data_IF_818035712744
#
_entry.id   IF_818035712744
#
_cell.length_a   1.000
_cell.length_b   1.000
_cell.length_c   1.000
_cell.angle_alpha   90.00
_cell.angle_beta   90.00
_cell.angle_gamma   90.00
#
_symmetry.space_group_name_H-M   'P 1'
#
loop_
_entity.id
_entity.type
_entity.pdbx_description
1 polymer ?
#
# COMPACT_ATOMS: atom_id res chain seq x y z
N UNK A 1 5.32 -18.67 -18.92
CA UNK A 1 5.28 -19.33 -17.85
C UNK A 1 6.60 -19.69 -17.32
N UNK A 2 7.33 -19.70 -16.18
CA UNK A 2 8.17 -21.06 -16.05
C UNK A 2 8.58 -20.57 -14.24
N UNK A 3 8.28 -21.87 -13.83
CA UNK A 3 8.53 -21.50 -12.54
C UNK A 3 10.25 -23.08 -12.14
N UNK A 4 11.18 -22.12 -11.44
CA UNK A 4 12.40 -22.69 -11.25
C UNK A 4 12.29 -23.07 -9.59
N UNK A 5 11.63 -24.10 -9.48
CA UNK A 5 11.88 -24.58 -8.17
C UNK A 5 13.31 -25.03 -8.03
N UNK A 6 14.08 -23.73 -7.19
CA UNK A 6 15.95 -24.08 -6.65
C UNK A 6 15.10 -24.56 -5.52
N UNK A 7 16.73 -25.49 -5.41
CA UNK A 7 16.32 -26.22 -3.41
C UNK A 7 16.95 -25.15 -2.77
N UNK A 8 17.22 -24.89 -1.34
CA UNK A 8 18.03 -24.97 -0.44
C UNK A 8 19.29 -23.84 -0.52
N UNK A 9 18.79 -22.37 -0.93
CA UNK A 9 20.17 -21.20 -0.63
C UNK A 9 19.27 -20.18 0.57
N UNK A 10 19.83 -19.73 1.66
CA UNK A 10 19.80 -19.00 1.98
C UNK A 10 19.93 -17.61 1.56
N UNK A 11 19.08 -17.11 0.68
CA UNK A 11 19.04 -16.39 0.10
C UNK A 11 18.16 -15.53 0.03
N UNK A 12 18.82 -14.25 1.07
CA UNK A 12 17.26 -13.49 1.22
C UNK A 12 17.03 -12.79 0.70
N UNK A 13 15.38 -12.18 0.13
CA UNK A 13 14.77 -11.34 -0.91
C UNK A 13 15.57 -9.88 -0.59
N UNK A 14 15.97 -9.33 -0.12
CA UNK A 14 16.90 -8.23 0.02
C UNK A 14 17.90 -8.37 -0.86
N UNK A 15 18.77 -9.43 -0.61
CA UNK A 15 20.24 -9.48 -1.46
C UNK A 15 19.47 -9.67 -2.75
N UNK A 16 18.66 -10.08 -2.93
CA UNK A 16 18.08 -10.68 -4.66
C UNK A 16 17.57 -9.15 -5.13
N UNK A 17 16.92 -8.70 -3.77
CA UNK A 17 16.46 -7.25 -4.61
C UNK A 17 17.73 -6.34 -5.11
N UNK A 18 18.54 -6.21 -4.38
CA UNK A 18 19.84 -5.69 -4.45
C UNK A 18 20.67 -6.08 -5.61
N UNK A 19 20.64 -7.50 -6.50
CA UNK A 19 21.38 -7.78 -6.98
C UNK A 19 20.29 -7.55 -9.09
N UNK A 20 19.29 -7.44 -7.99
CA UNK A 20 18.31 -8.16 -9.83
C UNK A 20 17.10 -6.60 -10.31
N UNK A 21 17.20 -6.07 -8.79
CA UNK A 21 16.21 -4.74 -8.65
C UNK A 21 17.13 -3.52 -8.91
N UNK A 22 18.25 -2.85 -9.02
CA UNK A 22 19.12 -1.80 -8.46
C UNK A 22 18.63 -0.63 -9.35
N UNK A 23 18.06 -1.00 -10.32
CA UNK A 23 17.55 0.04 -11.25
C UNK A 23 16.08 0.88 -10.57
N UNK A 24 15.69 1.99 -11.35
CA UNK A 24 14.62 2.68 -10.78
C UNK A 24 13.11 2.13 -11.55
N UNK A 25 12.19 2.20 -11.19
CA UNK A 25 11.06 1.89 -11.47
C UNK A 25 10.92 0.16 -10.97
N UNK A 26 11.04 -0.08 -9.90
CA UNK A 26 11.19 -1.62 -8.91
C UNK A 26 10.60 -1.25 -7.81
N UNK A 27 10.17 -2.72 -7.43
CA UNK A 27 9.67 -2.56 -6.19
C UNK A 27 10.19 -4.08 -5.29
N UNK A 28 10.08 -3.52 -3.19
CA UNK A 28 9.92 -4.74 -2.93
C UNK A 28 8.87 -4.77 -2.09
N UNK A 29 8.30 -5.45 -1.77
CA UNK A 29 7.32 -5.96 -0.79
C UNK A 29 7.11 -7.47 -0.24
N UNK A 30 7.05 -7.01 1.50
CA UNK A 30 7.01 -8.16 2.29
C UNK A 30 6.17 -8.24 3.22
N UNK A 31 6.48 -9.84 3.88
CA UNK A 31 5.36 -9.63 5.11
C UNK A 31 6.31 -10.20 5.95
N UNK A 32 6.05 -9.37 7.15
CA UNK A 32 7.15 -9.62 8.26
C UNK A 32 6.95 -10.30 9.51
N UNK A 33 5.31 -10.26 9.40
CA UNK A 33 4.82 -11.15 10.88
C UNK A 33 3.73 -12.12 10.36
N UNK A 34 3.62 -12.79 10.78
CA UNK A 34 2.93 -14.18 9.93
C UNK A 34 2.62 -15.10 10.68
N UNK A 35 2.01 -16.20 10.30
CA UNK A 35 1.73 -17.37 10.31
C UNK A 35 1.32 -17.56 9.08
N UNK A 36 0.54 -18.75 8.47
CA UNK A 36 0.67 -19.23 7.43
C UNK A 36 -0.72 -18.39 6.43
N UNK A 37 -1.08 -17.47 7.03
CA UNK A 37 -2.32 -16.29 6.65
C UNK A 37 -1.47 -15.48 5.70
N UNK A 38 -0.76 -14.47 6.43
CA UNK A 38 -0.39 -13.51 6.34
C UNK A 38 1.29 -13.10 5.40
N UNK A 39 2.16 -13.84 6.16
CA UNK A 39 3.52 -13.81 5.94
C UNK A 39 4.59 -14.16 4.78
N UNK A 40 3.22 -14.95 3.94
CA UNK A 40 3.44 -16.20 2.80
C UNK A 40 4.54 -15.53 1.72
N UNK A 41 4.57 -14.80 1.31
CA UNK A 41 5.12 -14.09 -0.19
C UNK A 41 5.98 -12.91 -0.19
N UNK A 42 7.34 -12.82 -0.82
CA UNK A 42 7.89 -11.74 -0.86
C UNK A 42 7.70 -11.56 -2.06
N UNK A 43 7.48 -10.23 -2.71
CA UNK A 43 7.77 -9.88 -4.37
C UNK A 43 8.11 -8.33 -4.57
N UNK A 44 9.44 -9.20 -5.26
CA UNK A 44 10.06 -8.12 -6.22
C UNK A 44 9.94 -8.09 -7.46
N UNK A 45 9.50 -6.82 -7.80
CA UNK A 45 9.13 -6.52 -9.46
C UNK A 45 10.69 -5.67 -9.59
N UNK A 46 11.07 -6.09 -11.17
CA UNK A 46 12.20 -5.78 -11.57
C UNK A 46 11.95 -4.64 -12.30
N UNK A 47 13.32 -3.73 -13.04
CA UNK A 47 12.61 -2.59 -13.57
C UNK A 47 11.79 -2.33 -14.94
N UNK A 48 10.92 -1.45 -15.07
CA UNK A 48 10.39 -1.65 -16.12
C UNK A 48 10.36 -0.21 -16.31
N UNK A 49 9.97 0.01 -17.90
CA UNK A 49 9.94 1.55 -18.64
C UNK A 49 8.49 1.95 -19.05
N UNK A 50 7.72 0.54 -18.78
CA UNK A 50 6.13 0.87 -18.98
C UNK A 50 5.69 1.15 -17.45
N UNK A 51 4.85 2.37 -17.62
CA UNK A 51 4.14 2.51 -16.17
C UNK A 51 2.69 3.97 -16.68
N UNK A 52 1.95 4.31 -15.94
CA UNK A 52 1.24 5.60 -15.62
C UNK A 52 1.32 6.16 -14.81
N UNK A 53 1.35 7.44 -15.76
CA UNK A 53 1.94 8.64 -14.05
C UNK A 53 -0.03 9.54 -14.15
N UNK A 54 -0.63 10.01 -13.31
CA UNK A 54 -1.48 10.78 -13.45
C UNK A 54 -1.65 11.78 -12.29
N UNK A 55 -1.78 13.40 -12.69
CA UNK A 55 -1.46 14.29 -12.09
C UNK A 55 -2.79 15.39 -12.32
N UNK A 56 -3.54 15.64 -11.28
CA UNK A 56 -4.92 16.35 -11.81
C UNK A 56 -5.92 15.88 -13.01
N UNK A 57 -5.84 16.28 -14.06
CA UNK A 57 -7.14 15.45 -14.70
C UNK A 57 -5.87 14.92 -15.99
N UNK A 58 -4.60 14.96 -16.40
CA UNK A 58 -3.77 14.35 -16.91
C UNK A 58 -3.19 12.92 -16.52
N UNK A 59 -3.77 11.94 -17.84
CA UNK A 59 -3.42 10.90 -17.61
C UNK A 59 -2.13 10.41 -18.42
N UNK A 60 -0.93 10.27 -18.11
CA UNK A 60 -0.27 9.58 -19.05
C UNK A 60 0.52 7.97 -19.07
N UNK A 61 0.48 8.02 -20.27
CA UNK A 61 0.95 5.85 -20.47
C UNK A 61 2.01 6.37 -21.04
N UNK A 62 2.96 5.55 -20.49
CA UNK A 62 4.84 5.59 -20.92
C UNK A 62 4.77 4.30 -21.26
N UNK A 63 5.17 3.75 -22.35
CA UNK A 63 5.88 2.62 -22.59
C UNK A 63 7.58 2.93 -23.41
N UNK A 64 8.47 2.08 -22.98
CA UNK A 64 9.59 1.97 -23.84
C UNK A 64 10.07 2.98 -23.15
N UNK A 65 10.09 3.64 -21.87
CA UNK A 65 10.28 5.14 -20.87
C UNK A 65 9.89 5.98 -22.29
N UNK A 66 9.20 6.39 -23.05
CA UNK A 66 8.12 7.50 -23.70
C UNK A 66 6.99 7.40 -23.53
N UNK A 67 6.90 8.39 -23.51
CA UNK A 67 5.13 8.86 -23.55
C UNK A 67 4.40 8.62 -24.93
N UNK A 68 3.49 7.73 -24.78
CA UNK A 68 2.76 7.44 -25.48
C UNK A 68 1.65 7.65 -26.22
N UNK A 69 0.83 8.04 -24.69
CA UNK A 69 -0.39 9.01 -24.85
C UNK A 69 -0.29 9.79 -23.13
N UNK A 70 -0.59 11.20 -23.41
CA UNK A 70 -1.18 12.27 -22.77
C UNK A 70 -2.07 12.58 -22.76
N UNK A 71 -3.24 11.91 -22.12
CA UNK A 71 -5.15 12.23 -22.30
C UNK A 71 -5.20 12.93 -21.06
N UNK A 72 -6.04 14.24 -21.29
CA UNK A 72 -7.00 15.28 -20.61
C UNK A 72 -7.78 14.31 -20.46
N UNK A 73 -8.59 13.35 -19.11
CA UNK A 73 -10.08 13.20 -19.09
C UNK A 73 -10.64 13.26 -17.85
N UNK A 74 -11.96 13.51 -17.83
CA UNK A 74 -12.70 13.44 -16.95
C UNK A 74 -12.87 12.37 -15.83
N UNK A 75 -12.88 11.30 -16.67
CA UNK A 75 -12.63 9.99 -16.06
C UNK A 75 -11.41 9.19 -15.56
N UNK A 76 -10.23 9.81 -15.16
CA UNK A 76 -8.98 9.43 -15.15
C UNK A 76 -8.41 8.07 -15.08
N UNK A 77 -9.68 7.91 -13.83
CA UNK A 77 -10.19 6.51 -13.34
C UNK A 77 -10.57 5.09 -14.03
N UNK A 78 -11.34 5.62 -14.82
CA UNK A 78 -11.89 4.74 -16.10
C UNK A 78 -11.05 4.15 -17.06
N UNK A 79 -9.95 5.47 -17.24
CA UNK A 79 -8.74 4.92 -18.27
C UNK A 79 -7.90 4.42 -17.72
N UNK A 80 -7.68 4.38 -16.58
CA UNK A 80 -7.07 3.31 -15.76
C UNK A 80 -7.44 1.63 -15.67
N UNK A 81 -8.98 1.50 -15.65
CA UNK A 81 -9.66 0.73 -16.39
C UNK A 81 -9.12 -0.16 -17.16
N UNK A 82 -8.90 0.49 -18.57
CA UNK A 82 -9.51 0.35 -19.49
C UNK A 82 -8.03 0.41 -19.65
N UNK A 83 -7.07 0.71 -19.86
CA UNK A 83 -5.59 0.47 -20.10
C UNK A 83 -5.12 -0.93 -19.20
N UNK A 84 -5.69 -1.18 -18.02
CA UNK A 84 -5.75 -2.46 -17.29
C UNK A 84 -6.04 -3.56 -18.06
N UNK A 85 -8.02 -3.70 -18.93
CA UNK A 85 -8.33 -4.76 -19.49
C UNK A 85 -7.90 -4.68 -21.11
N UNK A 86 -6.63 -3.78 -21.39
CA UNK A 86 -6.53 -3.69 -22.57
C UNK A 86 -5.11 -5.78 -22.35
N UNK A 87 -4.35 -5.60 -21.62
CA UNK A 87 -3.66 -6.98 -20.97
C UNK A 87 -4.83 -8.18 -20.89
N UNK A 88 -4.07 -9.82 -21.51
CA UNK A 88 -4.71 -10.88 -21.94
C UNK A 88 -4.26 -11.52 -20.91
N UNK A 89 -3.90 -12.26 -19.52
CA UNK A 89 -2.91 -12.79 -19.05
C UNK A 89 -3.48 -14.20 -18.65
N UNK A 90 -2.99 -15.26 -18.82
CA UNK A 90 -3.94 -17.00 -18.66
C UNK A 90 -3.89 -17.15 -17.16
N UNK A 91 -5.12 -17.21 -16.36
CA UNK A 91 -5.39 -18.04 -15.40
C UNK A 91 -4.15 -18.89 -15.14
N UNK A 92 -3.75 -19.35 -14.29
CA UNK A 92 -2.77 -20.76 -13.99
C UNK A 92 -2.69 -21.47 -12.54
N UNK A 93 -3.44 -22.02 -12.54
CA UNK A 93 -3.87 -22.53 -11.03
C UNK A 93 -2.66 -22.93 -10.06
N UNK A 94 -1.56 -23.17 -10.78
CA UNK A 94 -0.16 -23.80 -9.99
C UNK A 94 0.74 -22.13 -9.50
N UNK A 95 0.32 -21.46 -10.16
CA UNK A 95 1.03 -20.12 -9.77
C UNK A 95 0.74 -19.37 -8.69
N UNK A 96 1.42 -18.64 -8.10
CA UNK A 96 1.05 -18.05 -6.48
C UNK A 96 -0.01 -16.37 -7.66
N UNK A 97 -0.95 -16.07 -6.43
CA UNK A 97 -2.11 -15.75 -7.08
C UNK A 97 -1.73 -14.14 -7.82
N UNK A 98 -0.57 -13.13 -7.84
CA UNK A 98 -0.07 -12.44 -7.91
C UNK A 98 1.50 -13.03 -9.00
N UNK A 99 0.85 -12.66 -10.13
CA UNK A 99 1.99 -12.96 -11.24
C UNK A 99 2.51 -11.75 -12.05
N UNK A 100 1.71 -10.79 -11.66
CA UNK A 100 2.12 -9.51 -12.48
C UNK A 100 1.48 -8.35 -12.87
N UNK A 101 1.41 -7.42 -13.25
CA UNK A 101 -0.32 -6.23 -13.56
C UNK A 101 -0.02 -4.39 -12.90
N UNK A 102 -0.58 -4.00 -12.76
CA UNK A 102 -0.18 -2.94 -12.13
C UNK A 102 0.26 -2.74 -10.90
N UNK A 103 1.81 -2.13 -10.54
CA UNK A 103 1.73 -2.01 -9.09
C UNK A 103 2.38 -0.67 -8.76
N UNK A 104 1.61 0.12 -7.96
CA UNK A 104 2.45 1.29 -7.74
C UNK A 104 0.73 1.99 -6.45
N UNK A 105 1.08 3.05 -6.06
CA UNK A 105 0.12 3.87 -5.28
C UNK A 105 -1.05 4.70 -6.29
N UNK A 106 -1.91 4.37 -5.23
CA UNK A 106 -3.08 5.96 -5.09
C UNK A 106 -3.10 6.62 -4.03
N UNK A 107 -2.56 7.77 -4.36
CA UNK A 107 -1.98 8.64 -3.07
C UNK A 107 -3.44 9.02 -2.68
N UNK A 108 -3.47 9.44 -1.33
CA UNK A 108 -4.97 10.11 -0.72
C UNK A 108 -5.92 11.08 -1.13
N UNK A 109 -5.40 11.65 -2.12
CA UNK A 109 -5.45 13.26 -3.24
C UNK A 109 -6.43 12.02 -4.42
N UNK A 110 -6.43 10.98 -4.53
CA UNK A 110 -7.22 10.00 -5.53
C UNK A 110 -8.40 10.46 -5.19
N UNK A 111 -8.88 10.18 -4.03
CA UNK A 111 -10.54 10.22 -4.07
C UNK A 111 -11.10 11.83 -4.74
N UNK A 112 -10.79 12.79 -4.98
CA UNK A 112 -11.21 13.68 -5.74
C UNK A 112 -11.93 13.40 -7.10
N UNK A 113 -11.33 12.51 -7.74
CA UNK A 113 -11.18 11.84 -8.77
C UNK A 113 -12.93 11.39 -8.78
N UNK A 114 -13.66 11.19 -7.80
CA UNK A 114 -14.58 10.42 -6.54
C UNK A 114 -15.37 11.13 -6.27
N UNK A 115 -15.13 11.76 -5.13
CA UNK A 115 -16.08 12.75 -4.56
C UNK A 115 -15.79 14.75 -4.80
N UNK A 116 -16.53 14.62 -5.79
CA UNK A 116 -16.81 15.55 -6.41
C UNK A 116 -16.54 17.27 -5.59
N UNK A 117 -17.43 17.17 -3.96
CA UNK A 117 -16.78 18.52 -2.94
C UNK A 117 -15.73 18.64 -3.02
N UNK A 118 -15.41 17.51 -2.90
CA UNK A 118 -13.48 17.70 -2.82
C UNK A 118 -12.57 18.08 -3.77
N UNK A 119 -12.92 18.16 -4.97
CA UNK A 119 -12.52 18.37 -6.08
C UNK A 119 -12.15 20.11 -6.13
N UNK A 120 -12.49 21.00 -5.50
CA UNK A 120 -11.81 22.38 -5.11
C UNK A 120 -11.37 22.99 -3.78
N UNK A 121 -11.45 21.79 -2.81
CA UNK A 121 -10.71 22.31 -1.67
C UNK A 121 -9.62 21.99 -1.54
N UNK A 122 -8.71 20.93 -2.52
CA UNK A 122 -7.41 21.01 -2.39
C UNK A 122 -6.66 22.02 -1.52
N UNK A 123 -5.50 21.40 -0.71
CA UNK A 123 -4.48 22.46 -0.10
C UNK A 123 -3.80 22.24 -1.22
N UNK A 124 -2.95 23.21 -1.07
CA UNK A 124 -1.26 23.22 -1.42
C UNK A 124 -0.47 22.41 -1.81
N UNK A 125 -0.15 21.86 -2.96
CA UNK A 125 0.74 20.37 -3.23
C UNK A 125 2.42 21.40 -2.97
N UNK A 126 2.93 20.79 -2.17
CA UNK A 126 4.28 21.07 -2.05
C UNK A 126 5.37 20.00 -2.77
N UNK A 127 5.15 19.00 -2.94
CA UNK A 127 5.68 17.84 -3.35
C UNK A 127 5.76 17.78 -4.93
N UNK A 128 4.59 18.05 -5.73
CA UNK A 128 4.57 17.63 -7.01
C UNK A 128 4.68 16.49 -7.19
N UNK A 129 4.05 15.42 -6.17
CA UNK A 129 4.41 14.40 -7.22
C UNK A 129 3.24 13.49 -7.55
N UNK A 130 2.95 12.87 -8.71
CA UNK A 130 2.25 12.41 -9.34
C UNK A 130 0.59 11.92 -8.10
N UNK A 131 -0.69 11.99 -8.16
CA UNK A 131 -1.67 11.88 -7.37
C UNK A 131 -1.45 10.07 -7.66
N UNK A 132 -1.16 9.07 -8.87
CA UNK A 132 -1.60 7.84 -9.24
C UNK A 132 0.08 7.78 -10.19
N UNK A 133 0.65 6.66 -9.71
CA UNK A 133 1.51 6.16 -10.18
C UNK A 133 1.49 4.39 -10.37
N UNK A 134 1.70 3.71 -11.34
CA UNK A 134 1.82 2.70 -11.75
C UNK A 134 2.51 2.08 -12.57
N UNK A 135 3.37 1.03 -12.33
CA UNK A 135 4.46 0.49 -12.71
C UNK A 135 3.53 -1.00 -13.43
N UNK A 136 4.20 -0.82 -14.89
CA UNK A 136 3.53 -2.27 -15.52
C UNK A 136 4.79 -3.10 -15.47
N UNK A 137 4.64 -4.18 -14.20
CA UNK A 137 4.85 -5.12 -13.63
C UNK A 137 4.89 -6.60 -14.29
N UNK A 138 5.94 -6.82 -15.71
CA UNK A 138 5.44 -7.78 -16.27
C UNK A 138 6.92 -8.95 -16.19
N UNK A 139 8.28 -8.29 -15.46
CA UNK A 139 8.95 -9.19 -14.76
C UNK A 139 9.21 -8.86 -13.19
N UNK A 140 9.02 -10.31 -12.60
CA UNK A 140 9.57 -10.50 -11.21
C UNK A 140 9.64 -11.99 -10.41
N UNK A 141 10.33 -11.37 -9.56
CA UNK A 141 10.30 -12.69 -8.26
C UNK A 141 9.20 -12.81 -6.91
N UNK A 142 9.20 -13.99 -7.11
CA UNK A 142 8.05 -14.04 -6.28
C UNK A 142 8.74 -15.66 -5.34
N UNK A 143 8.78 -14.70 -3.61
CA UNK A 143 9.09 -16.03 -2.71
C UNK A 143 7.99 -16.18 -2.31
N UNK A 144 7.91 -17.90 -2.06
CA UNK A 144 7.26 -18.57 -0.96
C UNK A 144 7.94 -18.89 0.11
N UNK A 145 7.68 -17.91 1.44
CA UNK A 145 8.55 -18.10 2.17
C UNK A 145 7.74 -19.49 3.37
N UNK A 146 6.87 -19.88 3.22
CA UNK A 146 6.41 -21.02 3.41
C UNK A 146 6.99 -22.08 2.77
N UNK A 147 7.14 -22.28 1.70
CA UNK A 147 7.14 -23.39 0.66
C UNK A 147 9.14 -23.41 0.61
N UNK A 148 9.50 -22.32 0.24
CA UNK A 148 10.96 -22.06 0.69
C UNK A 148 11.66 -22.02 -0.93
N UNK A 149 10.45 -21.80 -1.92
CA UNK A 149 10.12 -21.68 -3.09
C UNK A 149 10.56 -20.38 -3.92
N UNK A 150 11.61 -20.21 -4.93
CA UNK A 150 11.81 -19.04 -5.69
C UNK A 150 10.86 -19.25 -7.05
N UNK A 151 10.34 -18.37 -7.18
CA UNK A 151 9.31 -18.37 -8.54
C UNK A 151 10.17 -17.13 -9.93
N UNK A 152 10.68 -17.55 -10.65
CA UNK A 152 11.17 -15.92 -11.66
C UNK A 152 9.60 -16.27 -12.44
N UNK A 153 9.42 -15.28 -12.35
CA UNK A 153 7.86 -14.83 -13.64
C UNK A 153 8.62 -13.34 -14.92
N UNK A 154 8.59 -14.16 -15.75
CA UNK A 154 8.27 -13.25 -17.02
C UNK A 154 7.50 -13.11 -17.83
N UNK A 155 6.53 -12.33 -18.29
CA UNK A 155 5.72 -12.15 -19.18
C UNK A 155 6.45 -11.92 -20.92
N UNK A 156 5.60 -12.29 -21.63
CA UNK A 156 6.02 -12.24 -22.77
C UNK A 156 4.85 -12.00 -24.05
N UNK A 157 4.84 -10.89 -25.01
CA UNK A 157 3.24 -10.78 -25.48
C UNK A 157 3.79 -12.16 -26.70
N UNK A 158 2.82 -13.03 -26.92
CA UNK A 158 2.75 -13.95 -28.01
C UNK A 158 3.00 -13.62 -29.65
N UNK A 159 2.48 -12.44 -29.77
CA UNK A 159 2.46 -12.04 -30.93
C UNK A 159 3.88 -11.50 -31.69
N UNK A 160 4.84 -11.16 -30.71
CA UNK A 160 5.47 -10.56 -31.47
C UNK A 160 6.89 -11.38 -31.76
N UNK A 161 8.14 -11.54 -33.05
CA UNK A 161 8.66 -11.83 -33.50
C UNK A 161 9.82 -12.61 -32.11
N UNK A 162 9.87 -13.68 -32.89
CA UNK A 162 10.43 -14.40 -31.88
C UNK A 162 10.55 -14.43 -30.24
N UNK A 163 9.32 -14.03 -29.49
CA UNK A 163 8.59 -14.21 -28.46
C UNK A 163 9.30 -15.40 -27.36
N UNK A 164 9.20 -16.52 -27.55
CA UNK A 164 9.07 -17.79 -26.98
C UNK A 164 11.02 -17.81 -27.06
N UNK A 165 11.51 -17.31 -27.57
CA UNK A 165 13.17 -17.81 -27.76
C UNK A 165 13.46 -16.06 -26.85
N UNK A 166 13.02 -15.16 -26.78
CA UNK A 166 13.61 -14.26 -26.16
C UNK A 166 13.17 -14.14 -24.84
N UNK A 167 11.99 -14.47 -24.37
CA UNK A 167 11.33 -15.03 -22.72
C UNK A 167 12.40 -16.26 -22.46
N UNK A 168 12.62 -17.36 -23.08
CA UNK A 168 13.53 -17.99 -22.13
C UNK A 168 14.90 -17.59 -22.43
N UNK A 169 15.43 -16.82 -23.09
CA UNK A 169 16.81 -16.10 -22.96
C UNK A 169 16.84 -15.59 -21.56
N UNK A 170 15.49 -14.60 -21.29
CA UNK A 170 15.48 -13.43 -20.53
C UNK A 170 15.73 -14.14 -19.08
N UNK A 171 14.35 -15.33 -19.15
CA UNK A 171 14.72 -16.16 -17.78
C UNK A 171 16.39 -16.63 -17.83
N UNK A 172 16.95 -17.38 -18.49
CA UNK A 172 17.95 -17.58 -18.67
C UNK A 172 18.61 -17.11 -17.84
N UNK A 173 18.66 -15.22 -18.49
CA UNK A 173 19.91 -14.21 -17.79
C UNK A 173 19.19 -14.06 -16.17
N UNK A 174 17.95 -13.86 -15.89
CA UNK A 174 17.73 -13.77 -14.51
C UNK A 174 18.25 -15.14 -13.31
N UNK A 175 18.54 -16.18 -14.32
CA UNK A 175 18.93 -17.38 -13.22
C UNK A 175 20.00 -17.42 -12.98
N UNK A 176 21.12 -16.95 -14.45
CA UNK A 176 22.60 -16.38 -14.10
C UNK A 176 22.26 -15.76 -13.52
N UNK A 177 21.99 -14.19 -13.28
CA UNK A 177 22.50 -13.35 -12.11
C UNK A 177 22.25 -13.64 -10.95
N UNK A 178 20.84 -14.49 -10.73
CA UNK A 178 20.16 -14.65 -9.22
C UNK A 178 21.23 -16.25 -8.74
N UNK A 179 22.00 -16.85 -9.41
CA UNK A 179 23.65 -17.98 -9.31
C UNK A 179 24.47 -17.11 -9.05
N UNK A 180 24.61 -16.23 -9.75
CA UNK A 180 25.84 -15.04 -8.90
C UNK A 180 26.58 -14.96 -8.02
N UNK A 181 27.58 -14.79 -7.55
CA UNK A 181 28.19 -14.04 -6.25
C UNK A 181 28.05 -12.99 -6.04
N UNK A 182 27.52 -12.37 -5.49
CA UNK A 182 27.48 -10.65 -5.47
C UNK A 182 28.70 -10.76 -4.55
N UNK A 183 29.49 -9.71 -4.86
CA UNK A 183 30.03 -8.80 -4.08
C UNK A 183 29.15 -8.02 -3.56
N UNK A 184 29.49 -7.84 -1.70
CA UNK A 184 28.62 -7.25 -0.72
C UNK A 184 28.34 -5.97 -1.01
N UNK A 185 27.45 -5.59 -1.69
CA UNK A 185 27.48 -3.99 -2.60
C UNK A 185 26.97 -2.97 -1.16
N UNK A 186 27.22 -3.47 0.07
CA UNK A 186 27.27 -2.60 1.55
C UNK A 186 28.49 -1.79 1.47
N UNK A 187 29.22 -0.95 1.24
CA UNK A 187 29.78 0.48 2.02
C UNK A 187 29.29 0.91 2.87
N UNK A 188 29.98 0.02 4.21
CA UNK A 188 29.32 0.42 5.38
C UNK A 188 30.26 1.44 5.86
N UNK A 189 30.73 1.95 4.90
CA UNK A 189 31.60 2.86 5.37
C UNK A 189 31.50 4.92 5.40
N UNK A 190 30.08 4.49 4.72
CA UNK A 190 29.44 5.98 4.47
C UNK A 190 29.65 6.42 5.88
N UNK A 191 30.37 7.77 6.21
CA UNK A 191 30.47 8.54 7.74
C UNK A 191 28.94 8.84 7.78
N UNK A 192 27.91 8.09 8.60
CA UNK A 192 26.61 8.69 8.94
C UNK A 192 26.37 9.99 9.81
N UNK A 193 26.12 10.73 8.94
CA UNK A 193 25.55 11.83 9.46
C UNK A 193 24.51 11.76 10.38
N UNK A 194 24.33 12.67 11.38
CA UNK A 194 23.37 12.66 12.64
C UNK A 194 22.51 13.51 12.15
N UNK A 195 21.23 12.87 11.46
CA UNK A 195 20.26 13.77 11.88
C UNK A 195 19.48 13.82 13.26
N UNK A 196 19.38 14.78 13.79
CA UNK A 196 19.05 15.39 15.56
C UNK A 196 17.33 15.60 14.69
N UNK A 197 16.79 15.43 16.30
CA UNK A 197 15.19 15.92 16.45
C UNK A 197 14.76 16.98 15.89
N UNK A 198 15.88 17.80 16.47
CA UNK A 198 15.53 19.58 16.17
C UNK A 198 15.81 19.69 14.26
N UNK A 199 15.96 18.49 13.52
CA UNK A 199 16.25 18.83 11.75
C UNK A 199 15.05 18.08 11.59
N UNK A 200 13.97 18.17 12.17
CA UNK A 200 12.76 17.86 11.70
C UNK A 200 11.50 19.40 11.65
N UNK A 201 11.09 19.64 10.43
CA UNK A 201 10.86 20.32 10.13
C UNK A 201 9.31 20.26 9.84
N UNK A 202 8.00 20.25 10.47
CA UNK A 202 6.53 20.17 10.63
C UNK A 202 6.35 21.37 9.63
N UNK A 203 5.34 20.68 8.06
CA UNK A 203 4.59 21.69 7.92
C UNK A 203 3.33 22.16 7.96
N UNK A 204 3.37 21.93 9.58
CA UNK A 204 2.00 22.79 10.36
C UNK A 204 2.36 23.45 11.41
N UNK A 205 3.04 22.70 12.16
CA UNK A 205 3.44 23.42 13.17
C UNK A 205 2.84 23.56 14.39
N UNK A 206 3.70 23.13 15.42
CA UNK A 206 2.93 22.96 17.02
C UNK A 206 1.37 23.49 17.21
N UNK A 207 1.37 24.91 17.45
CA UNK A 207 0.58 25.93 18.05
C UNK A 207 -0.54 25.55 16.59
N UNK A 208 -0.70 25.57 15.34
CA UNK A 208 -1.29 25.73 14.58
C UNK A 208 -2.34 24.33 14.29
N UNK A 209 -1.23 23.09 15.05
CA UNK A 209 -1.64 21.78 15.00
C UNK A 209 -2.83 21.81 15.91
N UNK A 210 -2.58 22.33 16.99
CA UNK A 210 -2.87 21.91 18.43
C UNK A 210 -4.72 22.90 18.28
N UNK A 211 -4.49 23.76 17.55
CA UNK A 211 -5.65 24.64 17.11
C UNK A 211 -6.56 24.29 16.21
N UNK A 212 -6.29 23.50 14.80
CA UNK A 212 -6.88 22.64 14.42
C UNK A 212 -8.27 21.76 15.26
N UNK A 213 -7.17 20.87 16.25
CA UNK A 213 -7.35 19.96 16.92
C UNK A 213 -8.91 20.77 17.80
N UNK A 214 -8.38 21.93 18.37
CA UNK A 214 -9.67 22.20 18.92
C UNK A 214 -10.85 22.65 18.05
N UNK A 215 -10.54 23.12 16.88
CA UNK A 215 -11.79 23.59 15.60
C UNK A 215 -12.49 22.30 15.69
N UNK A 216 -11.69 20.59 15.61
CA UNK A 216 -11.83 19.77 14.95
C UNK A 216 -13.15 19.11 16.15
N UNK A 217 -12.25 18.87 17.28
CA UNK A 217 -13.84 19.00 18.73
C UNK A 217 -14.79 19.85 18.93
N UNK A 218 -14.99 21.10 17.80
CA UNK A 218 -15.64 21.86 17.86
C UNK A 218 -16.86 21.35 17.08
N UNK A 219 -16.36 20.81 16.01
CA UNK A 219 -17.13 20.33 15.03
C UNK A 219 -17.89 18.54 15.35
N UNK A 220 -16.89 18.18 16.40
CA UNK A 220 -17.83 16.76 17.08
C UNK A 220 -18.44 17.50 17.95
N UNK A 221 -19.13 18.04 18.69
CA UNK A 221 -19.35 18.77 20.05
C UNK A 221 -20.98 19.49 19.10
N UNK A 222 -21.09 20.11 18.08
CA UNK A 222 -21.52 19.81 16.86
C UNK A 222 -22.68 18.83 16.33
N UNK A 223 -21.72 17.41 16.54
CA UNK A 223 -22.73 16.82 15.49
C UNK A 223 -22.42 16.57 14.27
N UNK A 224 -21.42 17.36 13.93
CA UNK A 224 -21.28 17.46 12.43
C UNK A 224 -20.15 16.00 12.35
N UNK A 225 -19.53 15.50 12.93
CA UNK A 225 -18.58 14.44 12.75
C UNK A 225 -18.66 13.80 14.24
N UNK A 226 -18.20 12.39 13.61
CA UNK A 226 -17.84 11.63 14.77
C UNK A 226 -15.90 11.19 15.55
N UNK A 227 -15.68 11.08 14.15
CA UNK A 227 -14.30 11.60 14.35
C UNK A 227 -13.32 11.85 12.59
N UNK A 228 -12.58 13.00 12.99
CA UNK A 228 -11.64 13.32 12.09
C UNK A 228 -9.85 12.98 12.57
N UNK A 229 -9.14 12.65 11.40
CA UNK A 229 -7.95 12.11 11.71
C UNK A 229 -7.21 13.40 11.27
N UNK A 230 -6.84 14.07 11.57
CA UNK A 230 -5.76 15.53 11.14
C UNK A 230 -4.38 14.91 10.90
N UNK A 231 -3.39 15.00 10.39
CA UNK A 231 -2.15 14.78 9.97
C UNK A 231 -1.30 16.11 9.97
N UNK A 232 0.01 15.59 9.85
CA UNK A 232 1.13 16.36 9.70
C UNK A 232 2.18 15.76 8.67
N UNK A 233 2.84 16.31 7.80
CA UNK A 233 4.07 15.94 7.50
C UNK A 233 5.48 16.93 8.35
N UNK A 234 6.22 15.53 8.51
CA UNK A 234 7.57 16.08 8.93
C UNK A 234 8.48 16.06 7.85
N UNK A 235 9.82 16.62 7.29
CA UNK A 235 10.34 16.84 6.52
C UNK A 235 11.82 16.84 7.23
N UNK A 236 13.23 15.99 6.95
CA UNK A 236 14.40 16.35 7.67
C UNK A 236 15.04 15.95 6.22
N UNK A 237 16.60 16.53 6.47
CA UNK A 237 17.39 15.71 5.48
C UNK A 237 18.00 14.20 5.69
N UNK A 238 17.87 13.75 4.39
CA UNK A 238 18.33 12.18 4.57
C UNK A 238 19.71 11.96 3.35
N UNK A 239 20.66 11.41 3.95
CA UNK A 239 21.61 10.92 3.59
C UNK A 239 22.22 10.31 3.30
N UNK A 240 21.43 9.14 3.72
CA UNK A 240 21.64 7.50 3.63
C UNK A 240 20.73 6.55 1.80
N UNK A 241 21.41 5.70 1.55
CA UNK A 241 20.64 5.38 0.45
C UNK A 241 19.02 4.71 1.03
N UNK A 242 18.07 5.12 0.57
CA UNK A 242 16.73 4.64 0.69
C UNK A 242 16.14 3.13 1.00
N UNK A 243 17.34 2.36 0.50
CA UNK A 243 17.23 0.97 1.24
C UNK A 243 18.00 0.79 2.44
N UNK A 244 18.84 1.32 2.94
CA UNK A 244 19.19 1.47 4.51
C UNK A 244 17.87 1.99 5.22
N UNK A 245 17.35 3.02 5.30
CA UNK A 245 15.88 3.39 5.88
C UNK A 245 14.78 1.99 6.01
N UNK A 246 14.57 1.35 5.03
CA UNK A 246 13.99 0.47 4.82
C UNK A 246 14.08 -0.52 5.60
N UNK A 247 15.74 -0.94 6.30
CA UNK A 247 16.11 -2.14 6.30
C UNK A 247 15.92 -1.85 8.10
N UNK A 248 16.27 -0.41 8.26
CA UNK A 248 16.02 -0.11 9.62
C UNK A 248 14.27 0.04 10.05
N UNK A 249 13.62 0.26 9.79
CA UNK A 249 12.25 0.25 9.91
C UNK A 249 11.90 -1.21 9.90
N UNK A 250 11.97 -1.68 8.71
CA UNK A 250 12.12 -3.67 8.84
C UNK A 250 12.59 -4.12 10.16
N UNK A 251 13.81 -3.71 10.70
CA UNK A 251 13.74 -4.12 12.07
C UNK A 251 13.06 -3.62 13.15
N UNK A 252 12.82 -2.04 13.07
CA UNK A 252 12.29 -1.36 14.12
C UNK A 252 10.99 -1.64 14.53
N UNK A 253 10.13 -1.84 13.19
CA UNK A 253 8.17 -1.95 13.30
C UNK A 253 7.86 -2.97 12.20
N UNK A 254 8.90 -4.18 12.57
CA UNK A 254 8.15 -5.17 11.15
C UNK A 254 6.09 -5.10 11.17
N UNK A 255 6.14 -5.08 9.80
CA UNK A 255 4.40 -5.06 9.83
C UNK A 255 4.07 -6.49 8.41
N UNK A 256 2.94 -6.97 8.75
CA UNK A 256 2.07 -7.67 7.56
C UNK A 256 2.48 -6.88 6.42
N UNK A 257 2.50 -5.46 5.98
CA UNK A 257 3.02 -4.91 4.82
C UNK A 257 3.77 -4.21 4.85
N UNK A 258 5.41 -4.50 4.51
CA UNK A 258 6.57 -3.67 4.30
C UNK A 258 6.76 -3.46 3.19
N UNK A 259 7.05 -2.07 2.68
CA UNK A 259 7.29 -1.80 1.59
C UNK A 259 8.00 -0.87 0.78
N UNK A 260 8.98 -0.79 0.21
CA UNK A 260 9.94 -0.57 -0.99
C UNK A 260 9.67 0.16 -1.72
N UNK A 261 9.43 0.91 -2.50
CA UNK A 261 9.11 1.36 -4.45
C UNK A 261 10.28 2.75 -4.96
N UNK A 262 11.40 1.80 -5.28
CA UNK A 262 11.91 3.09 -5.99
C UNK A 262 11.37 3.43 -7.85
N UNK A 263 11.01 4.45 -7.47
CA UNK A 263 10.12 5.34 -8.43
C UNK A 263 11.51 6.55 -9.26
N UNK A 264 11.49 6.90 -10.01
CA UNK A 264 12.23 7.37 -10.93
C UNK A 264 13.21 8.40 -10.00
N UNK A 265 12.05 9.11 -10.07
CA UNK A 265 12.64 10.58 -9.12
C UNK A 265 12.52 10.44 -7.39
N UNK A 266 11.91 9.46 -6.72
CA UNK A 266 11.37 9.42 -5.39
C UNK A 266 11.15 8.04 -5.39
N UNK A 267 11.59 8.05 -3.90
CA UNK A 267 11.26 6.34 -2.97
C UNK A 267 10.21 6.23 -1.72
N UNK A 268 9.13 5.29 -1.87
CA UNK A 268 8.62 5.15 -0.93
C UNK A 268 8.95 3.91 -0.02
N UNK A 269 9.57 4.38 0.91
CA UNK A 269 9.09 3.39 2.28
C UNK A 269 8.44 3.41 3.30
N UNK A 270 7.95 2.07 3.29
CA UNK A 270 6.73 2.50 4.67
C UNK A 270 6.56 0.98 5.19
N UNK A 271 6.04 0.43 6.19
CA UNK A 271 5.49 -0.06 7.20
C UNK A 271 3.83 0.09 7.84
N UNK A 272 2.86 -1.45 6.90
CA UNK A 272 1.62 -0.57 7.53
C UNK A 272 1.19 -2.25 7.68
N UNK A 273 0.19 -2.04 9.47
CA UNK A 273 -0.40 -2.80 9.62
C UNK A 273 -1.83 -3.29 8.95
N UNK A 274 -2.50 -2.38 7.88
CA UNK A 274 -3.50 -2.82 7.29
C UNK A 274 -3.80 -2.70 6.10
N UNK A 275 -4.70 -3.54 5.85
CA UNK A 275 -5.16 -3.86 3.91
C UNK A 275 -6.26 -2.66 4.13
N UNK A 276 -6.27 -1.94 2.74
CA UNK A 276 -7.40 -0.87 2.42
C UNK A 276 -8.57 -1.76 2.07
N UNK A 277 -8.27 -2.80 1.46
CA UNK A 277 -9.11 -3.83 0.44
C UNK A 277 -8.37 -4.86 0.35
N UNK A 278 -8.99 -5.98 -0.31
CA UNK A 278 -8.57 -7.09 -0.70
C UNK A 278 -9.73 -7.60 -2.15
N UNK A 279 -9.22 -7.96 -3.15
CA UNK A 279 -10.52 -8.64 -3.70
C UNK A 279 -9.90 -10.41 -3.67
N UNK A 280 -10.73 -11.40 -4.18
CA UNK A 280 -10.29 -12.19 -4.27
C UNK A 280 -11.36 -13.23 -4.62
N UNK A 281 -11.57 -13.85 -5.58
CA UNK A 281 -12.95 -14.63 -6.29
C UNK A 281 -14.35 -14.41 -5.87
N UNK A 282 -14.19 -12.80 -6.40
CA UNK A 282 -14.96 -12.39 -6.31
C UNK A 282 -15.96 -11.57 -4.94
N UNK A 283 -15.18 -11.91 -3.64
CA UNK A 283 -15.69 -10.95 -2.60
C UNK A 283 -14.55 -10.49 -2.15
N UNK A 284 -14.76 -9.15 -1.71
CA UNK A 284 -14.14 -7.99 -1.12
C UNK A 284 -13.89 -8.30 0.01
N UNK A 285 -13.15 -7.59 0.62
CA UNK A 285 -12.73 -7.68 2.23
C UNK A 285 -12.23 -6.13 2.47
N UNK A 286 -12.61 -5.80 3.91
CA UNK A 286 -12.02 -4.73 4.15
C UNK A 286 -11.64 -5.00 5.88
N UNK A 287 -10.62 -4.23 6.30
CA UNK A 287 -9.97 -4.58 7.75
C UNK A 287 -10.33 -3.93 8.50
N UNK A 288 -11.03 -3.44 9.58
CA UNK A 288 -11.14 -2.61 10.16
C UNK A 288 -9.63 -2.95 11.19
N UNK A 289 -9.25 -1.92 11.71
CA UNK A 289 -8.60 -1.93 12.95
C UNK A 289 -8.15 -0.56 13.42
N UNK A 290 -8.52 -0.71 15.30
CA UNK A 290 -8.55 0.29 15.43
C UNK A 290 -8.45 -0.66 17.87
N UNK A 291 -8.14 0.65 18.61
CA UNK A 291 -7.83 0.26 19.54
C UNK A 291 -6.43 -0.51 19.72
N UNK A 292 -5.75 0.18 21.19
CA UNK A 292 -4.61 -0.13 21.05
C UNK A 292 -3.63 -0.05 22.48
N UNK A 293 -3.76 -1.30 22.86
CA UNK A 293 -2.12 -1.44 24.45
C UNK A 293 -0.88 -2.24 23.85
N UNK A 294 -0.15 -1.34 24.66
CA UNK A 294 1.29 -2.42 24.49
C UNK A 294 1.09 -3.40 24.37
N UNK A 295 2.14 -4.50 24.19
CA UNK A 295 2.52 -5.52 24.89
C UNK A 295 3.03 -5.98 26.22
N UNK A 296 2.64 -6.84 26.86
CA UNK A 296 2.91 -7.19 28.25
C UNK A 296 4.86 -7.18 28.33
N UNK A 297 5.06 -7.44 29.62
CA UNK A 297 6.46 -8.10 29.54
C UNK A 297 6.72 -9.23 29.82
N UNK A 298 5.63 -10.07 29.99
CA UNK A 298 5.20 -11.27 30.32
C UNK A 298 3.57 -11.53 29.78
N UNK A 299 3.39 -13.32 30.11
CA UNK A 299 2.23 -13.75 29.06
C UNK A 299 1.34 -13.06 30.26
N UNK A 300 1.14 -13.39 31.06
CA UNK A 300 0.16 -12.81 32.65
C UNK A 300 -0.25 -11.17 32.12
N UNK A 301 0.71 -10.50 32.27
CA UNK A 301 0.49 -8.54 32.02
C UNK A 301 -0.22 -9.05 30.52
N UNK A 302 0.29 -9.58 29.24
CA UNK A 302 -0.54 -9.54 28.14
C UNK A 302 -1.63 -9.87 27.88
N UNK A 303 -2.33 -10.77 28.42
CA UNK A 303 -3.58 -10.75 28.49
C UNK A 303 -4.28 -10.06 29.71
N UNK A 304 -3.57 -9.47 30.49
CA UNK A 304 -4.75 -8.21 31.47
C UNK A 304 -4.70 -7.04 30.22
N UNK A 305 -3.77 -6.63 29.85
CA UNK A 305 -3.92 -5.94 28.68
C UNK A 305 -4.97 -5.87 27.29
N UNK A 306 -4.76 -7.26 27.07
CA UNK A 306 -6.07 -7.50 26.32
C UNK A 306 -7.42 -7.59 27.21
N UNK A 307 -7.06 -7.72 27.90
CA UNK A 307 -8.60 -7.69 28.66
C UNK A 307 -9.30 -6.09 29.30
N UNK A 308 -8.20 -5.45 29.01
CA UNK A 308 -8.07 -3.82 29.54
C UNK A 308 -8.60 -3.66 28.47
N UNK A 309 -8.37 -3.76 27.09
CA UNK A 309 -8.40 -3.48 25.81
C UNK A 309 -10.04 -3.78 25.63
N UNK A 310 -10.68 -4.63 25.88
CA UNK A 310 -11.48 -5.51 25.05
C UNK A 310 -12.86 -5.04 26.09
N UNK A 311 -12.78 -4.20 27.35
CA UNK A 311 -13.52 -4.00 28.37
C UNK A 311 -13.34 -2.35 28.40
N UNK A 312 -12.73 -1.84 27.71
CA UNK A 312 -12.48 -0.29 27.41
C UNK A 312 -13.72 0.16 26.24
N UNK A 313 -14.48 1.16 27.07
CA UNK A 313 -16.20 1.55 25.77
C UNK A 313 -15.99 2.26 25.28
N UNK A 314 -14.50 2.93 25.30
CA UNK A 314 -14.16 4.03 24.23
C UNK A 314 -13.56 3.51 22.78
N UNK A 315 -12.79 2.32 23.37
CA UNK A 315 -11.92 1.30 22.25
C UNK A 315 -13.31 0.94 21.12
N UNK A 316 -14.44 0.12 22.27
CA UNK A 316 -15.39 -0.60 21.38
C UNK A 316 -15.78 0.05 20.96
N UNK A 317 -16.50 1.37 20.98
CA UNK A 317 -17.56 2.47 20.83
C UNK A 317 -16.62 2.71 19.02
N UNK A 318 -15.33 2.97 19.29
CA UNK A 318 -14.51 3.33 18.13
C UNK A 318 -14.20 2.44 16.93
N UNK A 319 -13.97 1.27 17.49
CA UNK A 319 -13.85 0.10 16.53
C UNK A 319 -15.35 -0.62 15.95
N UNK A 320 -16.31 -0.14 16.60
CA UNK A 320 -17.68 -0.37 15.96
C UNK A 320 -18.13 0.53 15.18
N UNK A 321 -17.73 1.77 15.21
CA UNK A 321 -17.65 2.76 14.02
C UNK A 321 -17.19 2.68 12.84
N UNK A 322 -15.69 1.89 13.29
CA UNK A 322 -15.24 1.79 12.05
C UNK A 322 -15.16 0.24 11.30
N UNK A 323 -15.61 -0.39 12.03
CA UNK A 323 -17.14 -1.94 11.45
C UNK A 323 -18.10 -1.24 10.49
N UNK A 324 -18.76 -0.51 11.48
CA UNK A 324 -19.88 0.35 10.27
C UNK A 324 -19.52 0.95 8.94
N UNK A 325 -18.13 1.76 9.25
CA UNK A 325 -17.68 2.38 7.69
C UNK A 325 -17.52 1.53 6.80
N UNK A 326 -16.58 0.50 7.22
CA UNK A 326 -16.20 -0.57 6.17
C UNK A 326 -17.76 -1.62 6.22
N UNK A 327 -18.59 -1.40 6.33
CA UNK A 327 -19.96 -1.85 6.08
C UNK A 327 -20.47 -1.29 4.81
N UNK A 328 -20.39 0.14 5.06
CA UNK A 328 -20.52 1.08 3.82
C UNK A 328 -19.93 1.16 3.26
N UNK A 329 -18.51 1.00 3.37
CA UNK A 329 -17.94 0.99 1.89
C UNK A 329 -17.87 -0.34 1.08
N UNK A 330 -17.79 -1.65 2.02
CA UNK A 330 -17.69 -2.65 1.37
C UNK A 330 -19.67 -3.08 0.45
N UNK A 331 -20.76 -2.35 1.16
CA UNK A 331 -22.01 -2.11 1.02
C UNK A 331 -22.01 -1.15 -0.20
N UNK A 332 -21.47 -0.39 -1.17
CA UNK A 332 -21.14 0.29 -2.24
C UNK A 332 -21.22 -0.41 -3.38
N UNK A 333 -20.69 -1.58 -3.35
CA UNK A 333 -19.99 -2.50 -4.26
C UNK A 333 -20.03 -3.51 -4.25
N UNK A 334 -21.25 -4.28 -3.02
CA UNK A 334 -21.48 -5.43 -2.51
C UNK A 334 -22.99 -6.02 -3.67
N UNK A 335 -23.12 -7.07 -3.66
CA UNK A 335 -24.69 -7.63 -3.84
C UNK A 335 -25.65 -7.31 -2.57
N UNK A 336 -26.75 -7.07 -2.73
CA UNK A 336 -27.75 -6.76 -1.58
C UNK A 336 -28.04 -7.93 -0.77
N UNK A 337 -27.80 -7.87 0.46
CA UNK A 337 -27.67 -8.67 1.49
C UNK A 337 -26.19 -9.63 1.64
N UNK A 338 -25.34 -9.73 0.75
CA UNK A 338 -24.13 -10.20 1.18
C UNK A 338 -22.68 -9.97 1.73
N UNK A 339 -23.03 -8.50 2.43
CA UNK A 339 -22.15 -7.96 3.70
C UNK A 339 -22.35 -8.52 4.53
N UNK A 340 -21.44 -9.03 5.16
CA UNK A 340 -21.03 -9.59 6.64
C UNK A 340 -20.13 -9.28 7.71
N UNK A 341 -19.74 -9.24 8.69
CA UNK A 341 -19.01 -9.46 9.62
C UNK A 341 -18.30 -10.38 10.00
N UNK A 342 -17.57 -11.29 9.46
CA UNK A 342 -16.98 -12.55 9.31
C UNK A 342 -16.34 -12.89 10.67
N UNK A 343 -15.00 -11.58 10.79
CA UNK A 343 -14.66 -11.41 12.30
C UNK A 343 -14.80 -10.63 13.16
N UNK A 344 -15.13 -10.61 14.23
CA UNK A 344 -15.50 -9.31 14.63
C UNK A 344 -15.04 -9.28 16.33
N UNK A 345 -13.95 -8.07 16.91
CA UNK A 345 -13.36 -7.65 17.41
C UNK A 345 -12.49 -8.42 18.24
N UNK A 346 -11.67 -9.42 17.30
CA UNK A 346 -10.79 -10.10 18.13
C UNK A 346 -9.67 -9.30 17.87
N UNK A 347 -8.73 -9.49 19.27
CA UNK A 347 -7.02 -9.42 19.46
C UNK A 347 -6.29 -9.67 18.72
N UNK A 348 -5.65 -9.21 17.95
CA UNK A 348 -4.51 -9.05 17.04
C UNK A 348 -3.24 -8.41 18.13
N UNK A 349 -1.96 -9.73 18.03
CA UNK A 349 -0.83 -9.38 18.66
C UNK A 349 0.21 -8.76 17.62
N UNK A 350 0.77 -7.90 17.76
CA UNK A 350 1.69 -6.99 16.79
C UNK A 350 3.22 -7.12 17.83
N UNK A 351 3.86 -7.00 17.16
CA UNK A 351 5.79 -6.81 17.94
C UNK A 351 5.49 -6.07 19.25
N UNK A 352 4.84 -4.93 19.16
CA UNK A 352 5.19 -3.17 19.76
C UNK A 352 3.66 -3.38 20.51
N UNK A 353 2.31 -3.64 19.87
CA UNK A 353 1.18 -3.26 20.33
C UNK A 353 0.21 -4.60 19.73
N UNK A 354 -0.87 -4.32 20.80
CA UNK A 354 -1.95 -4.98 20.14
C UNK A 354 -3.44 -4.65 19.68
N UNK A 355 -3.64 -5.29 18.75
CA UNK A 355 -5.26 -3.78 18.65
C UNK A 355 -6.19 -4.95 18.43
N UNK A 356 -7.71 -4.14 18.46
CA UNK A 356 -8.71 -4.77 17.97
C UNK A 356 -9.12 -4.63 16.55
N UNK A 357 -9.32 -6.04 15.98
CA UNK A 357 -9.33 -6.10 14.48
C UNK A 357 -10.49 -6.79 14.28
N UNK A 358 -11.34 -6.68 13.13
CA UNK A 358 -12.46 -7.27 12.40
C UNK A 358 -12.59 -7.06 10.85
N UNK A 359 -12.84 -8.33 10.35
CA UNK A 359 -13.39 -8.55 8.80
C UNK A 359 -15.09 -8.39 8.14
N UNK A 360 -14.79 -7.44 7.42
CA UNK A 360 -16.00 -7.32 6.73
C UNK A 360 -15.54 -7.66 5.34
N UNK A 361 -16.91 -7.79 4.89
CA UNK A 361 -16.78 -9.29 3.52
C UNK A 361 -18.23 -8.54 2.56
N UNK A 362 -17.80 -8.66 1.32
CA UNK A 362 -19.15 -8.81 0.45
C UNK A 362 -18.71 -9.29 -0.83
N UNK A 363 -19.82 -10.06 -1.46
CA UNK A 363 -19.26 -10.60 -2.48
C UNK A 363 -19.72 -8.91 -3.80
N UNK A 364 -18.82 -9.05 -4.25
CA UNK A 364 -18.97 -8.03 -5.44
C UNK A 364 -19.96 -8.31 -6.64
N UNK A 365 -20.73 -6.62 -6.59
CA UNK A 365 -21.83 -6.86 -8.05
C UNK A 365 -20.89 -7.14 -9.30
N UNK A 366 -21.76 -7.70 -10.35
CA UNK A 366 -21.22 -8.30 -11.60
C UNK A 366 -21.30 -6.52 -12.26
N UNK A 367 -19.91 -6.64 -12.88
CA UNK A 367 -19.75 -5.74 -14.29
C UNK A 367 -19.00 -4.61 -13.06
N UNK A 368 -18.80 -4.91 -11.68
CA UNK A 368 -18.02 -3.99 -11.33
C UNK A 368 -16.29 -4.08 -11.00
N UNK A 369 -15.32 -3.58 -11.35
CA UNK A 369 -13.94 -4.04 -11.46
C UNK A 369 -12.98 -3.14 -10.30
N UNK A 370 -11.71 -3.95 -10.53
CA UNK A 370 -10.65 -3.67 -9.40
C UNK A 370 -10.78 -1.81 -9.02
N UNK A 371 -10.66 -1.02 -10.31
CA UNK A 371 -10.60 0.23 -9.69
C UNK A 371 -12.22 0.87 -9.11
N UNK A 372 -13.18 0.38 -9.63
CA UNK A 372 -14.56 0.47 -8.46
C UNK A 372 -14.12 0.14 -7.05
N UNK A 373 -13.73 -0.82 -6.74
CA UNK A 373 -13.63 -1.38 -5.32
C UNK A 373 -12.68 -0.19 -4.95
N UNK A 374 -11.50 0.21 -5.36
CA UNK A 374 -10.64 0.90 -5.01
C UNK A 374 -11.63 2.77 -4.73
N UNK A 375 -12.35 3.19 -5.63
CA UNK A 375 -13.31 4.43 -5.64
C UNK A 375 -14.32 4.18 -4.63
N UNK A 376 -14.60 2.52 -4.12
CA UNK A 376 -15.36 2.93 -3.20
C UNK A 376 -14.96 2.61 -1.75
N UNK A 377 -13.58 2.42 -1.82
CA UNK A 377 -12.96 2.19 0.01
C UNK A 377 -11.91 3.47 0.11
N UNK A 378 -11.65 3.93 -0.82
CA UNK A 378 -10.49 4.84 -0.35
C UNK A 378 -10.88 6.07 -0.09
N UNK A 379 -10.48 7.05 0.80
CA UNK A 379 -9.55 6.58 1.94
C UNK A 379 -10.08 6.04 2.73
N UNK A 380 -8.98 4.80 3.61
CA UNK A 380 -9.01 4.50 4.74
C UNK A 380 -9.95 5.35 5.98
N UNK A 381 -10.78 4.65 6.36
CA UNK A 381 -11.19 5.94 7.89
C UNK A 381 -10.47 5.86 8.96
N UNK A 382 -9.78 5.13 8.88
CA UNK A 382 -8.69 5.22 10.11
C UNK A 382 -7.59 6.07 10.07
N UNK A 383 -7.67 7.09 8.01
CA UNK A 383 -6.77 7.88 7.73
C UNK A 383 -7.45 9.24 7.49
N UNK A 384 -8.71 9.28 7.51
CA UNK A 384 -9.61 10.31 7.28
C UNK A 384 -10.85 10.73 8.86
N UNK A 385 -11.94 9.76 8.92
CA UNK A 385 -12.67 9.81 9.73
C UNK A 385 -14.22 9.70 9.29
N UNK A 386 -15.20 9.43 10.49
CA UNK A 386 -16.53 9.26 10.24
C UNK A 386 -17.44 10.30 10.53
N UNK A 387 -18.54 11.04 9.66
CA UNK A 387 -18.85 10.19 8.03
C UNK A 387 -17.45 11.08 7.25
N UNK A 388 -16.95 9.76 6.53
CA UNK A 388 -15.87 10.24 5.70
C UNK A 388 -16.19 11.44 4.98
N UNK A 389 -16.74 11.78 4.10
CA UNK A 389 -16.64 12.76 2.94
C UNK A 389 -17.06 14.28 3.99
N UNK A 390 -17.81 13.99 5.10
CA UNK A 390 -17.40 15.09 5.72
C UNK A 390 -16.29 15.36 6.86
N UNK A 391 -15.61 14.45 7.30
CA UNK A 391 -14.21 14.62 7.90
C UNK A 391 -12.90 15.07 6.99
N UNK A 392 -13.31 14.58 5.34
CA UNK A 392 -12.41 15.09 4.55
C UNK A 392 -12.50 16.52 4.41
N UNK A 393 -13.42 16.76 4.12
CA UNK A 393 -13.95 18.48 3.64
C UNK A 393 -13.21 19.25 5.10
N UNK A 394 -13.38 19.02 6.33
CA UNK A 394 -12.55 19.06 7.22
C UNK A 394 -11.22 19.27 7.44
N UNK A 395 -10.15 18.19 7.04
CA UNK A 395 -9.25 17.68 6.74
C UNK A 395 -8.74 18.81 6.00
N UNK A 396 -8.90 19.21 4.79
CA UNK A 396 -8.94 20.45 3.82
C UNK A 396 -8.79 21.70 4.07
N UNK A 397 -9.88 22.24 5.03
CA UNK A 397 -9.97 22.74 5.63
C UNK A 397 -9.08 23.85 6.60
N UNK A 398 -8.37 22.52 7.64
CA UNK A 398 -7.72 22.71 8.92
C UNK A 398 -5.80 22.00 8.23
N UNK A 399 -6.03 21.36 7.19
CA UNK A 399 -4.25 20.85 6.72
C UNK A 399 -3.61 22.01 5.45
N UNK A 400 -2.55 22.65 6.04
CA UNK A 400 -1.95 23.23 5.33
C UNK A 400 -1.55 23.20 3.94
N UNK A 401 -1.00 21.95 3.97
CA UNK A 401 -1.10 21.09 2.74
C UNK A 401 -1.13 19.76 2.14
N UNK A 402 -1.47 19.68 0.77
CA UNK A 402 -1.92 18.36 0.12
C UNK A 402 -0.81 17.15 0.95
N UNK A 403 -2.22 16.17 1.37
CA UNK A 403 -1.50 15.03 1.76
C UNK A 403 -0.65 14.16 1.01
N UNK A 404 -0.69 13.89 -0.30
CA UNK A 404 -0.09 13.39 -1.55
C UNK A 404 -0.15 11.35 -1.36
N UNK A 405 1.26 11.39 -0.83
CA UNK A 405 1.39 9.76 -1.15
C UNK A 405 0.84 9.42 0.86
N UNK A 406 0.60 10.16 1.55
CA UNK A 406 0.20 10.10 3.31
C UNK A 406 -1.37 9.53 3.21
N UNK A 407 -1.12 8.16 3.86
CA UNK A 407 -2.81 7.27 3.27
C UNK A 407 -3.10 6.75 2.14
N UNK A 408 -1.88 6.88 1.40
CA UNK A 408 -2.04 6.03 -0.22
C UNK A 408 -2.24 4.87 0.02
N UNK A 409 -3.07 4.38 -0.93
CA UNK A 409 -3.62 2.58 -1.35
C UNK A 409 -2.78 2.15 -2.13
N UNK A 410 -1.62 1.18 -1.84
CA UNK A 410 -0.64 0.44 -2.08
C UNK A 410 -1.26 -0.78 -2.75
N UNK A 411 -0.99 -0.70 -4.36
CA UNK A 411 -1.59 -1.76 -5.15
C UNK A 411 -1.00 -2.30 -5.82
N UNK A 412 -1.63 -3.44 -6.19
CA UNK A 412 -1.23 -4.74 -6.84
C UNK A 412 -2.74 -5.40 -7.82
N UNK A 413 -2.99 -5.00 -8.94
CA UNK A 413 -4.11 -5.64 -9.55
C UNK A 413 -3.55 -5.64 -10.79
#
# INVERSE_FOLDING_TARGET
LVCLVGSEMCIRDRSIYLKLASESNTYLFESMQGGEKWGRYSLIGLSTNNLLKLTGDHLQIIADGHVQTDLKSSDPLGEIQKFKDSFRVPDLPSMPRFTGGLVGYFGYDSVRYVEKKLATSTPPDQMNIPDVMLLVSEELIIFDNLAGTITLVVHADPSAPDAFNNFNRRLDLLEIKLASTSANPFDMTSGHQKVSEDSFVSSFGEERYKEAVRKIKEYTIAGDIMQVVPSQRLSAPFFEEPINLYRSLRRLNPSPYMYYINLEDFFIVGSSPEVLARLENDVVTVRPIAGTRRRGVDEAEDKALERDLMEDPKELAEHLMLIDLGRNDVGRISKSGSVEVTEKMIVERYSHVMHITSNVTGNVQENLTSIDIIKAVLPAGTLSGAPKIRAMEIIDEVEPVKRNIYGLSLIHI
#
